data_IF_580777143647
#
_entry.id   IF_580777143647
#
_cell.length_a   1.000
_cell.length_b   1.000
_cell.length_c   1.000
_cell.angle_alpha   90.00
_cell.angle_beta   90.00
_cell.angle_gamma   90.00
#
_symmetry.space_group_name_H-M   'P 1'
#
loop_
_entity.id
_entity.type
_entity.pdbx_description
1 polymer ?
#
# COMPACT_ATOMS: atom_id res chain seq x y z
N UNK A 1 10.24 -19.89 -8.69
CA UNK A 1 11.03 -19.74 -7.96
C UNK A 1 11.43 -18.32 -7.71
N UNK A 2 11.76 -18.01 -6.33
CA UNK A 2 11.84 -16.80 -6.05
C UNK A 2 13.24 -16.28 -6.93
N UNK A 3 14.00 -14.85 -6.70
CA UNK A 3 15.74 -14.59 -6.76
C UNK A 3 15.97 -15.15 -5.77
N UNK A 4 17.53 -15.48 -6.32
CA UNK A 4 17.91 -15.95 -5.20
C UNK A 4 18.57 -14.57 -4.10
N UNK A 5 18.57 -14.82 -3.18
CA UNK A 5 18.55 -13.49 -1.51
C UNK A 5 19.81 -12.78 -2.07
N UNK A 6 20.82 -13.73 -2.10
CA UNK A 6 22.36 -12.83 -2.61
C UNK A 6 22.23 -12.01 -3.80
N UNK A 7 21.20 -11.89 -4.75
CA UNK A 7 21.03 -10.92 -5.54
C UNK A 7 20.64 -9.76 -5.06
N UNK A 8 19.39 -9.91 -4.04
CA UNK A 8 18.98 -8.89 -3.09
C UNK A 8 20.01 -7.97 -2.65
N UNK A 9 20.89 -9.00 -1.89
CA UNK A 9 21.75 -8.02 -1.70
C UNK A 9 22.39 -7.06 -2.44
N UNK A 10 22.98 -7.70 -3.11
CA UNK A 10 24.39 -7.30 -4.19
C UNK A 10 23.41 -5.83 -5.23
N UNK A 11 22.16 -5.98 -5.31
CA UNK A 11 21.39 -4.89 -5.55
C UNK A 11 21.21 -3.54 -4.84
N UNK A 12 20.97 -3.90 -3.62
CA UNK A 12 20.83 -3.08 -2.31
C UNK A 12 21.99 -2.45 -2.37
N UNK A 13 23.09 -3.22 -2.11
CA UNK A 13 24.41 -2.48 -1.96
C UNK A 13 24.76 -1.88 -3.06
N UNK A 14 24.63 -1.68 -4.56
CA UNK A 14 24.90 -1.42 -5.59
C UNK A 14 23.57 0.11 -5.87
N UNK A 15 22.81 0.21 -5.06
CA UNK A 15 21.73 0.79 -4.98
C UNK A 15 22.65 2.13 -4.09
N UNK A 16 22.99 1.70 -2.87
CA UNK A 16 23.51 2.29 -1.54
C UNK A 16 24.74 3.15 -1.54
N UNK A 17 25.42 2.49 -2.84
CA UNK A 17 27.06 2.88 -3.04
C UNK A 17 27.11 4.22 -4.22
N UNK A 18 25.84 4.50 -4.85
CA UNK A 18 25.55 5.07 -6.00
C UNK A 18 24.68 6.32 -6.18
N UNK A 19 23.47 6.08 -5.55
CA UNK A 19 22.28 6.66 -5.33
C UNK A 19 22.04 7.57 -4.13
N UNK A 20 21.63 8.92 -4.36
CA UNK A 20 20.68 9.41 -2.91
C UNK A 20 19.18 9.33 -2.62
N UNK A 21 18.51 7.56 -2.52
CA UNK A 21 17.45 7.30 -2.33
C UNK A 21 16.73 8.12 -1.25
N UNK A 22 15.86 8.81 -1.73
CA UNK A 22 14.73 10.00 -0.89
C UNK A 22 13.66 8.93 -0.40
N UNK A 23 12.71 7.94 -0.72
CA UNK A 23 11.83 6.89 -0.59
C UNK A 23 11.96 6.07 -1.36
N UNK A 24 11.33 4.60 -0.56
CA UNK A 24 11.30 3.30 -0.74
C UNK A 24 9.83 2.78 -0.64
N UNK A 25 9.69 1.71 -1.67
CA UNK A 25 8.45 0.82 -1.38
C UNK A 25 9.24 -0.80 -1.33
N UNK A 26 8.12 -1.35 -0.45
CA UNK A 26 7.99 -3.27 -0.75
C UNK A 26 6.48 -3.24 -2.01
N UNK A 27 6.85 -4.30 -2.41
CA UNK A 27 5.59 -4.95 -3.38
C UNK A 27 5.30 -6.24 -2.82
N UNK A 28 5.13 -7.03 -3.33
CA UNK A 28 4.94 -8.82 -3.05
C UNK A 28 6.29 -9.61 -2.99
N UNK A 29 6.73 -9.95 -1.79
CA UNK A 29 7.75 -10.02 -1.47
C UNK A 29 8.18 -11.39 -1.63
N UNK A 30 7.28 -12.57 -2.04
CA UNK A 30 7.63 -13.85 -2.72
C UNK A 30 7.09 -15.04 -0.98
N UNK A 31 8.32 -15.00 -0.02
CA UNK A 31 8.21 -15.60 0.58
C UNK A 31 9.05 -15.25 2.18
N UNK A 32 8.78 -16.42 2.70
CA UNK A 32 9.76 -15.29 4.29
C UNK A 32 11.17 -15.22 4.38
N UNK A 33 11.63 -16.15 3.42
CA UNK A 33 13.24 -15.88 3.46
C UNK A 33 13.63 -14.60 2.27
N UNK A 34 12.93 -14.31 1.53
CA UNK A 34 13.19 -13.07 1.01
C UNK A 34 12.64 -11.46 1.74
N UNK A 35 11.32 -12.24 2.52
CA UNK A 35 10.99 -11.13 3.40
C UNK A 35 12.47 -10.81 4.48
N UNK A 36 12.82 -11.60 4.86
CA UNK A 36 13.67 -11.38 5.77
C UNK A 36 14.90 -10.94 5.15
N UNK A 37 15.11 -11.42 3.75
CA UNK A 37 16.32 -10.33 3.31
C UNK A 37 16.26 -9.19 2.83
N UNK A 38 15.20 -8.55 2.47
CA UNK A 38 14.80 -7.35 2.11
C UNK A 38 14.53 -6.67 3.78
N UNK A 39 14.18 -7.04 4.72
CA UNK A 39 14.44 -6.39 6.01
C UNK A 39 15.59 -6.45 6.76
N UNK A 40 16.51 -7.40 6.43
CA UNK A 40 17.80 -7.04 6.66
C UNK A 40 18.93 -6.04 6.20
N UNK A 41 18.43 -5.90 4.85
CA UNK A 41 19.23 -4.67 3.93
C UNK A 41 18.55 -3.28 4.19
N UNK A 42 17.17 -3.26 4.76
CA UNK A 42 16.41 -1.78 5.22
C UNK A 42 17.06 -1.56 6.21
N UNK A 43 17.49 -2.38 7.25
CA UNK A 43 17.86 -1.97 8.72
C UNK A 43 19.39 -1.77 8.94
N UNK A 44 20.32 -1.88 7.43
CA UNK A 44 21.67 -1.09 6.77
C UNK A 44 21.73 -0.52 6.04
N UNK A 45 20.92 -0.26 5.33
CA UNK A 45 20.43 1.05 5.00
C UNK A 45 19.77 2.55 5.09
N UNK A 46 19.11 3.17 4.90
CA UNK A 46 18.63 4.50 5.09
C UNK A 46 17.93 4.76 3.62
N UNK A 47 17.32 4.29 3.00
CA UNK A 47 16.62 5.21 1.71
C UNK A 47 15.14 5.88 1.96
N UNK A 48 15.56 6.39 2.54
CA UNK A 48 14.46 7.44 3.43
C UNK A 48 12.73 6.83 3.96
N UNK A 49 11.56 7.29 3.70
CA UNK A 49 10.51 7.01 4.05
C UNK A 49 10.10 5.60 3.36
N UNK A 50 9.71 4.62 4.34
CA UNK A 50 9.52 3.21 3.60
C UNK A 50 7.68 3.10 3.58
N UNK A 51 7.50 3.16 2.42
CA UNK A 51 6.33 2.58 2.38
C UNK A 51 5.94 1.22 1.56
N UNK A 52 5.07 0.51 3.20
CA UNK A 52 4.76 -1.07 2.65
C UNK A 52 3.77 -1.46 2.08
N UNK A 53 3.71 -1.89 0.87
CA UNK A 53 2.58 -2.42 0.69
C UNK A 53 2.58 -4.07 0.49
N UNK A 54 1.76 -4.31 1.59
CA UNK A 54 1.77 -5.72 2.10
C UNK A 54 1.77 -7.41 1.07
N UNK A 55 0.87 -7.03 -0.09
CA UNK A 55 0.38 -7.49 -1.38
C UNK A 55 0.74 -9.05 -0.89
N UNK A 56 -0.62 -9.66 0.00
CA UNK A 56 -0.77 -11.00 0.49
C UNK A 56 -1.81 -11.61 0.07
N UNK A 57 -2.79 -11.13 -0.82
CA UNK A 57 -4.03 -11.51 -1.15
C UNK A 57 -4.01 -11.09 -3.00
N UNK A 58 -4.49 -12.04 -3.44
CA UNK A 58 -4.77 -11.24 -4.72
C UNK A 58 -6.00 -10.63 -5.21
N UNK A 59 -6.43 -9.69 -6.15
CA UNK A 59 -7.60 -9.38 -6.22
C UNK A 59 -8.78 -10.09 -6.36
N UNK A 60 -8.57 -11.68 -6.66
CA UNK A 60 -9.44 -12.90 -6.45
C UNK A 60 -9.52 -13.72 -5.09
N UNK A 61 -9.04 -12.98 -4.46
CA UNK A 61 -9.41 -13.58 -2.95
C UNK A 61 -8.46 -14.97 -2.94
N UNK A 62 -7.61 -15.12 -3.63
CA UNK A 62 -6.31 -16.36 -3.09
C UNK A 62 -5.02 -15.93 -2.67
N UNK A 63 -4.76 -16.63 -1.69
CA UNK A 63 -3.51 -15.84 -1.06
C UNK A 63 -2.30 -16.23 -1.77
N UNK A 64 -1.29 -15.06 -1.96
CA UNK A 64 0.11 -14.85 -2.23
C UNK A 64 1.09 -15.36 -1.66
N UNK A 65 1.19 -15.29 -0.20
CA UNK A 65 1.78 -15.42 0.61
C UNK A 65 1.63 -16.96 1.26
N UNK A 66 2.68 -17.67 1.72
CA UNK A 66 2.56 -18.67 2.81
C UNK A 66 2.33 -17.90 4.28
N UNK A 67 1.53 -18.38 5.29
CA UNK A 67 1.33 -18.58 6.14
C UNK A 67 2.61 -17.82 7.26
N UNK A 68 3.92 -18.13 6.87
CA UNK A 68 5.08 -17.71 7.55
C UNK A 68 5.79 -16.77 6.88
N UNK A 69 5.43 -16.64 5.62
CA UNK A 69 5.65 -15.10 5.05
C UNK A 69 4.84 -13.84 5.38
N UNK A 70 3.64 -14.16 5.82
CA UNK A 70 2.27 -13.06 6.41
C UNK A 70 2.87 -13.03 7.93
N UNK A 71 3.69 -13.64 8.74
CA UNK A 71 4.09 -13.53 10.13
C UNK A 71 5.26 -12.53 9.74
N UNK A 72 6.31 -13.16 9.07
CA UNK A 72 7.65 -12.21 8.64
C UNK A 72 7.23 -11.03 8.29
N UNK A 73 6.15 -10.66 7.43
CA UNK A 73 5.99 -8.95 6.93
C UNK A 73 5.41 -8.79 8.37
N UNK A 74 4.24 -8.86 8.89
CA UNK A 74 3.80 -8.51 10.33
C UNK A 74 4.79 -8.19 11.54
N UNK A 75 5.22 -9.14 11.66
CA UNK A 75 6.36 -9.27 12.84
C UNK A 75 7.82 -8.42 12.61
N UNK A 76 8.27 -8.02 11.77
CA UNK A 76 10.06 -8.10 10.86
C UNK A 76 9.70 -6.63 9.64
N UNK A 77 8.95 -6.67 8.83
CA UNK A 77 8.59 -5.44 7.78
C UNK A 77 7.65 -4.59 8.35
N UNK A 78 6.83 -4.35 9.19
CA UNK A 78 5.96 -3.71 9.48
C UNK A 78 6.15 -2.56 10.15
N UNK A 79 7.10 -3.28 11.63
CA UNK A 79 7.71 -2.26 12.27
C UNK A 79 8.90 -1.11 11.55
N UNK A 80 9.14 -1.43 10.42
CA UNK A 80 10.23 -0.70 9.42
C UNK A 80 9.21 0.23 8.67
N UNK A 81 7.84 0.50 8.99
CA UNK A 81 7.50 0.87 7.65
C UNK A 81 6.65 2.45 8.32
N UNK A 82 7.30 3.78 7.58
CA UNK A 82 6.56 4.65 7.64
C UNK A 82 5.11 5.06 7.29
N UNK A 83 4.52 4.08 5.99
CA UNK A 83 3.22 3.84 6.22
C UNK A 83 3.09 2.06 5.45
N UNK A 84 1.93 1.80 5.86
CA UNK A 84 1.58 0.52 5.24
C UNK A 84 0.33 0.97 4.47
N UNK A 85 -0.70 0.54 3.43
CA UNK A 85 -1.12 0.12 2.70
C UNK A 85 -2.38 -1.11 2.31
N UNK A 86 -2.89 -1.21 3.45
CA UNK A 86 -3.18 -2.83 3.22
C UNK A 86 -4.66 -2.54 2.43
N UNK A 87 -5.17 -3.28 2.05
CA UNK A 87 -6.62 -3.89 1.10
C UNK A 87 -7.08 -4.55 2.89
N UNK A 88 -8.41 -4.24 2.90
CA UNK A 88 -9.15 -4.71 4.02
C UNK A 88 -9.16 -6.31 4.10
N UNK A 89 -9.42 -7.28 3.13
CA UNK A 89 -8.70 -8.99 3.80
C UNK A 89 -6.89 -8.71 3.98
N UNK A 90 -6.30 -7.62 3.20
CA UNK A 90 -4.66 -7.80 4.03
C UNK A 90 -4.69 -7.02 5.47
N UNK A 91 -5.52 -5.68 5.88
CA UNK A 91 -6.08 -6.03 7.45
C UNK A 91 -6.24 -7.12 8.43
N UNK A 92 -7.65 -7.63 7.58
CA UNK A 92 -7.91 -8.67 8.35
C UNK A 92 -6.82 -9.68 9.06
N UNK A 93 -5.94 -10.06 7.74
CA UNK A 93 -4.72 -10.86 8.41
C UNK A 93 -3.83 -10.19 9.11
N UNK A 94 -3.51 -9.28 8.90
CA UNK A 94 -2.43 -8.67 9.88
C UNK A 94 -2.99 -8.05 11.48
N UNK A 95 -4.25 -7.69 11.41
CA UNK A 95 -4.57 -7.62 12.85
C UNK A 95 -5.30 -9.03 13.07
N UNK A 96 -5.52 -9.90 12.54
CA UNK A 96 -6.63 -11.01 12.84
C UNK A 96 -8.30 -10.60 13.60
N UNK A 97 -8.38 -9.27 12.91
CA UNK A 97 -9.80 -8.79 13.06
C UNK A 97 -10.50 -9.04 11.93
N UNK A 98 -12.04 -9.12 12.04
CA UNK A 98 -12.22 -9.47 11.03
C UNK A 98 -13.31 -7.76 10.94
N UNK A 99 -13.50 -7.08 10.01
CA UNK A 99 -13.67 -5.33 9.65
C UNK A 99 -14.34 -5.52 8.66
N UNK A 100 -15.98 -5.54 9.46
CA UNK A 100 -17.25 -5.32 9.04
C UNK A 100 -17.95 -3.56 8.85
N UNK A 101 -17.40 -2.99 8.98
CA UNK A 101 -18.14 -1.61 9.42
C UNK A 101 -16.67 -0.54 9.64
N UNK A 102 -17.08 1.16 9.02
CA UNK A 102 -16.08 1.91 9.87
C UNK A 102 -15.36 1.87 10.92
N UNK A 103 -16.08 1.79 11.83
CA UNK A 103 -15.84 1.59 13.25
C UNK A 103 -14.47 0.31 13.15
N UNK A 104 -14.66 -0.65 12.92
CA UNK A 104 -13.93 -1.99 12.87
C UNK A 104 -12.82 -1.13 12.20
N UNK A 105 -12.91 -1.20 11.03
CA UNK A 105 -11.94 -0.41 10.04
C UNK A 105 -11.20 0.50 10.74
N UNK A 106 -11.53 1.34 11.74
CA UNK A 106 -10.72 2.37 12.63
C UNK A 106 -9.85 1.49 13.57
N UNK A 107 -10.63 0.86 14.35
CA UNK A 107 -10.02 -0.19 15.47
C UNK A 107 -8.57 -0.84 14.35
N UNK A 108 -8.89 -1.70 13.28
CA UNK A 108 -7.68 -2.00 12.49
C UNK A 108 -6.93 -1.52 12.66
N UNK A 109 -6.99 0.23 12.05
CA UNK A 109 -5.85 1.25 11.83
C UNK A 109 -5.10 1.44 13.24
N UNK A 110 -5.62 1.69 14.48
CA UNK A 110 -4.87 1.63 15.12
C UNK A 110 -3.98 0.26 15.41
N UNK A 111 -4.72 -0.79 15.51
CA UNK A 111 -4.15 -1.54 15.58
C UNK A 111 -2.73 -2.04 14.56
N UNK A 112 -2.94 -1.62 13.82
CA UNK A 112 -1.94 -1.74 13.02
C UNK A 112 -0.54 -0.62 12.96
N UNK A 113 -1.09 0.54 13.81
CA UNK A 113 -0.13 1.50 14.28
C UNK A 113 0.54 0.54 15.57
N UNK A 114 -0.11 -0.45 16.50
CA UNK A 114 0.29 -1.13 17.57
C UNK A 114 1.77 -2.13 17.12
N UNK A 115 1.18 -2.38 16.26
CA UNK A 115 1.63 -3.43 14.92
C UNK A 115 3.10 -2.54 14.59
N UNK A 116 3.86 -1.58 15.02
CA UNK A 116 4.75 -0.06 14.70
C UNK A 116 5.32 0.47 13.20
N UNK A 117 4.09 0.08 12.24
CA UNK A 117 3.52 1.15 11.20
C UNK A 117 2.88 2.60 11.75
N UNK A 118 3.92 3.54 11.25
CA UNK A 118 3.84 5.03 11.82
C UNK A 118 2.48 5.71 11.32
N UNK A 119 2.03 5.45 9.78
CA UNK A 119 0.85 5.90 9.37
C UNK A 119 -0.04 4.69 8.77
N UNK A 120 -1.44 4.65 8.57
CA UNK A 120 -2.05 3.37 8.07
C UNK A 120 -2.74 3.81 7.38
N UNK A 121 -3.00 3.64 5.89
CA UNK A 121 -4.07 3.58 5.07
C UNK A 121 -4.71 1.99 4.47
N UNK A 122 -5.61 2.30 4.94
CA UNK A 122 -6.66 0.75 5.27
C UNK A 122 -7.55 1.12 3.60
N UNK A 123 -7.47 0.44 2.66
CA UNK A 123 -7.95 0.78 1.37
C UNK A 123 -8.94 -0.44 1.31
N UNK A 124 -10.22 0.46 0.02
CA UNK A 124 -11.80 -0.58 0.18
C UNK A 124 -12.10 -0.70 1.13
N UNK A 125 -13.74 -0.49 1.15
CA UNK A 125 -14.52 0.11 1.70
C UNK A 125 -15.76 0.81 1.51
N UNK A 126 -16.98 -0.17 1.80
CA UNK A 126 -18.05 0.19 1.23
C UNK A 126 -19.08 1.23 1.75
N UNK A 127 -18.57 1.69 3.04
CA UNK A 127 -19.24 2.87 4.13
C UNK A 127 -20.94 2.35 4.18
N UNK A 128 -21.43 3.12 4.08
CA UNK A 128 -23.24 3.52 3.76
C UNK A 128 -23.48 3.93 2.09
N UNK A 129 -22.65 3.85 1.31
CA UNK A 129 -22.34 4.24 0.08
C UNK A 129 -21.91 3.85 -0.97
N UNK A 130 -22.56 2.07 -1.35
CA UNK A 130 -21.48 1.38 -1.98
C UNK A 130 -21.16 1.76 -3.45
N UNK A 131 -21.41 2.85 -4.51
CA UNK A 131 -21.19 3.95 -5.26
C UNK A 131 -19.77 4.43 -4.93
N UNK A 132 -19.55 4.49 -3.45
CA UNK A 132 -17.68 4.73 -3.25
C UNK A 132 -17.00 3.93 -2.77
N UNK A 133 -15.86 4.17 -3.58
CA UNK A 133 -14.22 3.25 -2.66
C UNK A 133 -13.98 4.77 -1.37
N UNK A 134 -14.45 3.51 -0.66
CA UNK A 134 -13.94 4.62 0.89
C UNK A 134 -12.32 3.35 1.45
N UNK A 135 -11.50 4.49 1.89
CA UNK A 135 -10.21 4.42 2.15
C UNK A 135 -9.67 5.22 3.67
N UNK A 136 -9.73 4.38 4.59
CA UNK A 136 -9.31 5.08 6.03
C UNK A 136 -7.91 5.38 6.26
N UNK A 137 -7.70 6.64 6.49
CA UNK A 137 -6.43 7.17 6.86
C UNK A 137 -6.44 7.58 8.42
N UNK A 138 -4.92 6.87 8.93
CA UNK A 138 -4.57 7.42 10.24
C UNK A 138 -3.24 7.49 10.15
N UNK A 139 -2.72 8.80 10.42
CA UNK A 139 -1.51 9.21 10.85
C UNK A 139 -0.63 8.97 11.94
N UNK A 140 0.53 9.30 11.90
CA UNK A 140 1.46 9.19 13.40
C UNK A 140 1.04 10.23 14.22
N UNK A 141 0.44 11.66 14.09
CA UNK A 141 -0.16 12.57 14.99
C UNK A 141 -1.49 12.15 15.81
N UNK A 142 -1.99 10.79 15.06
CA UNK A 142 -2.94 10.27 15.81
C UNK A 142 -4.27 11.33 14.71
N UNK A 143 -3.97 11.88 13.91
CA UNK A 143 -5.34 12.63 12.83
C UNK A 143 -5.91 11.30 11.99
N UNK A 144 -6.93 11.27 12.05
CA UNK A 144 -7.76 10.58 11.05
C UNK A 144 -8.58 10.80 10.05
N UNK A 145 -8.88 10.78 8.89
CA UNK A 145 -10.00 11.06 7.84
C UNK A 145 -9.71 9.87 7.00
N UNK A 146 -11.31 10.33 6.07
CA UNK A 146 -11.30 8.86 4.89
C UNK A 146 -11.25 10.15 3.68
N UNK A 147 -11.03 8.79 2.80
CA UNK A 147 -10.86 9.42 1.12
C UNK A 147 -11.83 8.44 0.60
N UNK A 148 -12.88 9.10 0.09
CA UNK A 148 -13.79 9.09 -0.82
C UNK A 148 -13.66 8.92 -2.08
N UNK A 149 -14.01 7.88 -3.21
CA UNK A 149 -13.83 8.24 -4.74
C UNK A 149 -14.75 7.52 -5.25
N UNK A 150 -15.54 7.43 -6.64
CA UNK A 150 -16.79 7.09 -7.10
C UNK A 150 -16.19 5.80 -7.65
N UNK A 151 -17.02 4.89 -7.32
CA UNK A 151 -16.43 3.32 -7.72
C UNK A 151 -16.94 3.47 -9.15
N UNK A 152 -16.13 3.06 -10.22
CA UNK A 152 -16.12 2.79 -11.71
C UNK A 152 -16.10 1.87 -11.83
N UNK A 153 -17.54 0.47 -12.41
CA UNK A 153 -17.87 -0.33 -13.48
C UNK A 153 -16.87 -0.50 -14.09
N UNK A 154 -15.55 -1.56 -14.17
CA UNK A 154 -14.36 -1.60 -14.59
C UNK A 154 -14.03 -2.72 -14.33
N UNK A 155 -13.40 -3.55 -15.37
CA UNK A 155 -12.42 -4.89 -14.70
C UNK A 155 -11.08 -4.36 -15.02
N UNK A 156 -10.86 -3.10 -15.10
CA UNK A 156 -9.37 -2.77 -15.35
C UNK A 156 -8.74 -2.12 -14.59
N UNK A 157 -8.44 -3.01 -13.43
CA UNK A 157 -8.20 -2.42 -12.29
C UNK A 157 -6.99 -3.08 -11.52
N UNK A 158 -6.25 -4.35 -12.26
CA UNK A 158 -4.60 -4.37 -12.42
C UNK A 158 -3.84 -3.36 -11.51
N UNK A 159 -3.16 -3.74 -10.63
CA UNK A 159 -2.13 -2.51 -10.05
C UNK A 159 -2.57 -1.57 -9.35
N UNK A 160 -4.00 -1.86 -9.05
CA UNK A 160 -4.72 -0.27 -8.22
C UNK A 160 -3.66 0.56 -6.58
N UNK A 161 -3.54 -1.16 -5.71
CA UNK A 161 -2.82 -1.06 -4.73
C UNK A 161 -1.18 -0.75 -5.08
N UNK A 162 -0.71 -1.31 -6.30
CA UNK A 162 0.76 -0.83 -6.71
C UNK A 162 0.88 0.89 -6.98
N UNK A 163 -0.02 1.38 -7.55
CA UNK A 163 -0.12 2.36 -8.17
C UNK A 163 -0.15 3.22 -6.93
N UNK A 164 -0.83 3.06 -5.67
CA UNK A 164 -1.14 4.07 -5.02
C UNK A 164 0.36 3.87 -4.00
N UNK A 165 0.61 3.06 -3.64
CA UNK A 165 1.72 2.85 -2.49
C UNK A 165 2.83 3.35 -3.41
N UNK A 166 3.31 3.50 -5.11
CA UNK A 166 3.59 3.73 -5.95
C UNK A 166 4.08 4.92 -5.97
N UNK A 167 2.84 5.96 -5.74
CA UNK A 167 2.42 7.06 -5.74
C UNK A 167 2.56 7.73 -4.51
N UNK A 168 2.18 7.77 -3.72
CA UNK A 168 2.96 7.70 -2.50
C UNK A 168 4.18 8.00 -2.10
N UNK A 169 4.94 7.06 -2.45
CA UNK A 169 5.99 7.09 -2.10
C UNK A 169 7.00 8.06 -3.31
N UNK A 170 6.30 8.39 -4.41
CA UNK A 170 6.85 9.61 -5.11
C UNK A 170 7.16 10.67 -4.78
N UNK A 171 5.56 11.21 -4.11
CA UNK A 171 5.47 12.09 -3.14
C UNK A 171 5.76 12.30 -2.26
N UNK A 172 6.40 11.59 -1.45
CA UNK A 172 7.63 11.45 -0.03
C UNK A 172 9.09 11.56 -0.85
N UNK A 173 9.24 10.89 -1.59
CA UNK A 173 10.79 11.07 -2.51
C UNK A 173 10.49 13.18 -3.37
N UNK A 174 9.63 13.25 -3.08
CA UNK A 174 9.40 14.82 -3.14
C UNK A 174 9.33 15.84 -2.42
N UNK A 175 9.24 15.36 -1.09
CA UNK A 175 9.13 16.52 0.01
C UNK A 175 7.83 16.81 0.30
N UNK A 176 7.23 15.94 0.22
CA UNK A 176 5.45 16.05 0.49
C UNK A 176 5.19 15.44 1.79
N UNK A 177 4.15 16.11 2.58
CA UNK A 177 3.64 15.64 3.60
C UNK A 177 3.05 14.24 3.30
N UNK A 178 2.64 13.48 4.63
CA UNK A 178 2.25 12.15 4.33
C UNK A 178 0.61 12.35 4.14
N UNK A 179 0.18 12.97 5.00
CA UNK A 179 -1.32 13.92 4.03
C UNK A 179 -1.22 14.07 2.94
N UNK A 180 -0.86 14.75 2.47
CA UNK A 180 -0.36 15.27 1.14
C UNK A 180 0.02 14.52 -0.24
N UNK A 181 0.69 13.24 0.44
CA UNK A 181 0.89 12.12 -0.47
C UNK A 181 -0.11 11.08 -0.36
N UNK A 182 -0.89 11.25 0.14
CA UNK A 182 -1.98 10.02 0.16
C UNK A 182 -3.27 10.59 -0.27
N UNK A 183 -3.89 11.79 -0.27
CA UNK A 183 -4.43 12.38 -1.19
C UNK A 183 -3.84 12.66 -2.61
N UNK A 184 -2.96 12.90 -3.01
CA UNK A 184 -2.26 12.97 -4.26
C UNK A 184 -2.51 11.49 -4.77
N UNK A 185 -2.10 10.60 -4.28
CA UNK A 185 -2.14 9.22 -4.75
C UNK A 185 -3.74 8.55 -4.91
N UNK A 186 -4.93 9.04 -3.61
CA UNK A 186 -6.00 8.55 -4.28
C UNK A 186 -6.68 8.87 -5.54
N UNK A 187 -6.23 10.24 -5.56
CA UNK A 187 -6.61 11.24 -6.97
C UNK A 187 -6.02 10.59 -8.38
N UNK A 188 -4.61 10.38 -8.18
CA UNK A 188 -4.40 10.00 -9.23
C UNK A 188 -4.55 8.27 -9.76
N UNK A 189 -4.67 7.53 -8.50
CA UNK A 189 -5.52 6.37 -8.88
C UNK A 189 -7.15 6.30 -9.43
N UNK A 190 -7.69 7.12 -8.68
CA UNK A 190 -9.42 7.42 -9.13
C UNK A 190 -9.14 8.14 -11.06
N UNK A 191 -8.17 8.97 -11.02
CA UNK A 191 -7.92 9.16 -12.27
C UNK A 191 -7.46 8.29 -13.28
N UNK A 192 -6.64 7.18 -12.62
CA UNK A 192 -6.18 6.07 -13.85
C UNK A 192 -7.16 5.03 -14.24
N UNK A 193 -7.76 4.90 -13.36
CA UNK A 193 -9.26 4.16 -13.56
C UNK A 193 -10.39 4.66 -13.75
N UNK A 194 -10.45 5.84 -13.70
CA UNK A 194 -11.99 6.66 -14.83
C UNK A 194 -11.07 7.34 -16.09
N UNK A 195 -9.79 7.37 -16.41
CA UNK A 195 -9.17 7.66 -17.70
C UNK A 195 -8.86 6.10 -18.09
N UNK A 196 -9.36 4.95 -18.19
CA UNK A 196 -8.63 3.70 -18.38
C UNK A 196 -8.39 3.47 -20.17
N UNK A 197 -7.33 2.14 -19.59
CA UNK A 197 -6.85 1.97 -21.41
C UNK A 197 -7.38 0.71 -21.64
N UNK A 198 -7.46 0.27 -22.10
CA UNK A 198 -8.37 -1.13 -23.67
C UNK A 198 -6.98 -1.84 -24.05
N UNK A 199 -6.36 -2.42 -23.07
CA UNK A 199 -4.68 -3.51 -23.17
C UNK A 199 -5.23 -5.03 -22.18
N UNK A 200 -4.95 -6.04 -23.48
CA UNK A 200 -5.58 -7.46 -23.04
C UNK A 200 -6.64 -7.51 -22.68
N UNK A 201 -7.38 -9.12 -22.62
CA UNK A 201 -8.35 -9.63 -22.36
C UNK A 201 -9.22 -10.01 -21.37
N UNK A 202 -7.98 -9.98 -20.48
CA UNK A 202 -8.89 -10.10 -18.92
C UNK A 202 -8.95 -8.68 -17.80
N UNK A 203 -8.47 -8.90 -16.79
CA UNK A 203 -7.99 -7.62 -15.75
C UNK A 203 -7.11 -6.90 -16.21
N UNK A 204 -7.53 -5.79 -17.35
CA UNK A 204 -6.54 -5.11 -17.74
C UNK A 204 -5.88 -3.93 -16.58
N UNK A 205 -4.37 -3.42 -16.99
CA UNK A 205 -4.13 -2.32 -16.41
C UNK A 205 -4.65 -1.20 -16.07
N UNK A 206 -4.18 -0.40 -15.10
CA UNK A 206 -4.70 1.29 -15.35
C UNK A 206 -3.76 2.12 -15.92
N UNK A 207 -4.14 2.64 -16.32
CA UNK A 207 -3.58 4.27 -17.25
C UNK A 207 -2.91 5.00 -16.40
N UNK A 208 -1.38 4.50 -16.41
CA UNK A 208 -0.58 5.90 -15.82
C UNK A 208 -0.27 7.51 -16.39
N UNK A 209 -0.71 7.41 -17.56
CA UNK A 209 -0.45 8.84 -18.38
C UNK A 209 -1.57 9.56 -17.57
N UNK A 210 -2.72 8.94 -17.15
CA UNK A 210 -4.08 9.80 -17.10
C UNK A 210 -3.86 10.90 -16.10
N UNK A 211 -4.60 11.94 -15.45
CA UNK A 211 -4.53 12.82 -14.54
C UNK A 211 -5.49 12.61 -13.13
N UNK A 212 -4.24 13.24 -12.18
CA UNK A 212 -5.29 13.01 -11.04
C UNK A 212 -7.08 13.13 -11.00
N UNK A 213 -7.88 12.64 -10.56
CA UNK A 213 -9.43 12.53 -10.85
C UNK A 213 -9.27 14.06 -9.23
N UNK A 214 -10.63 14.91 -9.79
CA UNK A 214 -11.11 15.98 -8.73
C UNK A 214 -12.29 15.73 -8.11
N UNK A 215 -12.56 14.22 -8.35
CA UNK A 215 -13.60 13.87 -7.63
C UNK A 215 -13.44 12.77 -6.07
N UNK A 216 -11.84 13.21 -5.70
CA UNK A 216 -12.08 13.01 -4.25
C UNK A 216 -12.54 13.76 -3.16
N UNK A 217 -12.87 13.12 -2.30
CA UNK A 217 -13.51 13.58 -0.84
C UNK A 217 -12.88 13.47 0.00
N UNK A 218 -12.76 14.01 0.87
CA UNK A 218 -11.83 14.04 2.26
C UNK A 218 -12.41 14.40 3.43
N UNK A 219 -13.12 13.74 4.16
CA UNK A 219 -13.91 13.87 5.37
C UNK A 219 -13.49 13.36 6.36
N UNK A 220 -13.99 13.54 7.91
CA UNK A 220 -13.61 13.15 9.64
C UNK A 220 -13.58 11.70 9.23
N UNK A 221 -12.93 11.41 10.59
CA UNK A 221 -13.05 10.14 10.33
C UNK A 221 -14.21 9.93 11.76
#
# INVERSE_FOLDING_TARGET
MGMPTKLIDEQFASLAADLDIRACKTGMLADAEHVHAVVENLKRVDFGPLTVDPVMIAKGGAALLAADAIKTVRDELLPLATVVTPNLPEAEQLTGQSITSNQAMVKAGHSLQGLGADNVIIKGGHGDNPDLANDFVLLADGTAFWLSAPRIDTVRTHGTGDTLSACITAELAKGRSMAAAIKTAKAYVAGTIQDGIQVGYGHGPLNHWATPSEQVIVHDA
#
